data_IF_032633386630
#
_entry.id   IF_032633386630
#
_cell.length_a   1.000
_cell.length_b   1.000
_cell.length_c   1.000
_cell.angle_alpha   90.00
_cell.angle_beta   90.00
_cell.angle_gamma   90.00
#
_symmetry.space_group_name_H-M   'P 1'
#
loop_
_entity.id
_entity.type
_entity.pdbx_description
1 polymer ?
#
# COMPACT_ATOMS: atom_id res chain seq x y z
N UNK A 1 -20.77 -7.61 -11.01
CA UNK A 1 -22.31 -7.01 -10.50
C UNK A 1 -23.10 -8.22 -11.48
N UNK A 2 -23.07 -8.23 -12.63
CA UNK A 2 -24.11 -8.98 -13.67
C UNK A 2 -23.70 -10.77 -12.88
N UNK A 3 -22.65 -11.40 -12.39
CA UNK A 3 -22.37 -12.65 -12.28
C UNK A 3 -23.04 -12.67 -10.58
N UNK A 4 -22.65 -12.17 -9.75
CA UNK A 4 -22.76 -12.22 -8.59
C UNK A 4 -24.16 -11.54 -8.09
N UNK A 5 -24.63 -11.01 -8.84
CA UNK A 5 -26.29 -11.06 -8.40
C UNK A 5 -27.17 -12.07 -8.87
N UNK A 6 -27.00 -13.06 -9.61
CA UNK A 6 -27.38 -14.50 -9.58
C UNK A 6 -27.33 -15.43 -8.85
N UNK A 7 -26.38 -15.13 -8.00
CA UNK A 7 -26.09 -16.42 -7.44
C UNK A 7 -26.23 -16.27 -6.40
N UNK A 8 -26.61 -14.81 -5.60
CA UNK A 8 -27.20 -14.74 -4.52
C UNK A 8 -28.86 -14.72 -4.55
N UNK A 9 -29.52 -14.42 -5.64
CA UNK A 9 -30.86 -14.61 -5.75
C UNK A 9 -31.57 -13.02 -5.43
N UNK A 10 -30.18 -12.09 -5.98
CA UNK A 10 -30.60 -10.83 -5.95
C UNK A 10 -30.76 -9.63 -7.02
N UNK A 11 -31.53 -8.43 -7.33
CA UNK A 11 -31.38 -7.97 -8.29
C UNK A 11 -29.71 -7.46 -8.55
N UNK A 12 -29.16 -7.24 -9.67
CA UNK A 12 -28.17 -6.47 -9.96
C UNK A 12 -28.09 -5.13 -9.16
N UNK A 13 -28.85 -4.13 -8.97
CA UNK A 13 -29.17 -3.08 -8.55
C UNK A 13 -28.63 -2.97 -6.51
N UNK A 14 -29.22 -4.28 -6.46
CA UNK A 14 -29.10 -4.89 -5.15
C UNK A 14 -27.95 -5.38 -4.06
N UNK A 15 -27.24 -6.14 -5.80
CA UNK A 15 -26.24 -6.25 -4.97
C UNK A 15 -24.71 -5.24 -5.45
N UNK A 16 -25.19 -4.29 -5.99
CA UNK A 16 -24.56 -2.76 -6.25
C UNK A 16 -24.49 -2.03 -4.83
N UNK A 17 -25.58 -1.74 -4.54
CA UNK A 17 -26.07 -1.18 -2.93
C UNK A 17 -25.01 -1.97 -1.54
N UNK A 18 -25.40 -3.18 -2.16
CA UNK A 18 -24.53 -4.17 -0.74
C UNK A 18 -23.04 -3.46 -0.27
N UNK A 19 -22.64 -3.67 -1.81
CA UNK A 19 -21.22 -4.05 -1.66
C UNK A 19 -20.75 -2.47 -1.06
N UNK A 20 -21.50 -0.97 -2.44
CA UNK A 20 -21.02 -0.11 -1.95
C UNK A 20 -21.44 1.00 -0.19
N UNK A 21 -22.02 -0.01 0.44
CA UNK A 21 -22.72 0.02 1.73
C UNK A 21 -21.55 -1.04 2.52
N UNK A 22 -21.02 -1.78 2.31
CA UNK A 22 -20.44 -2.96 3.20
C UNK A 22 -18.80 -2.54 2.89
N UNK A 23 -18.46 -2.14 1.83
CA UNK A 23 -16.99 -1.86 0.98
C UNK A 23 -16.32 -0.68 2.45
N UNK A 24 -17.14 0.24 2.44
CA UNK A 24 -16.21 1.00 3.69
C UNK A 24 -15.76 0.42 4.94
N UNK A 25 -17.17 -0.12 5.76
CA UNK A 25 -17.34 -1.10 6.66
C UNK A 25 -15.93 -2.40 6.89
N UNK A 26 -16.29 -2.87 5.56
CA UNK A 26 -14.61 -3.92 4.92
C UNK A 26 -13.11 -2.91 5.10
N UNK A 27 -13.43 -1.60 5.31
CA UNK A 27 -11.89 -1.69 4.85
C UNK A 27 -10.86 -1.59 5.80
N UNK A 28 -10.03 -1.77 5.82
CA UNK A 28 -9.08 -1.26 6.69
C UNK A 28 -8.91 -0.14 7.50
N UNK A 29 -8.80 -0.16 8.77
CA UNK A 29 -9.07 1.15 9.48
C UNK A 29 -7.11 1.28 9.54
N UNK A 30 -6.99 2.50 9.29
CA UNK A 30 -5.42 2.99 10.25
C UNK A 30 -5.19 2.82 11.65
N UNK A 31 -4.42 2.10 11.96
CA UNK A 31 -3.47 1.95 13.46
C UNK A 31 -3.39 3.17 13.78
N UNK A 32 -4.11 3.96 14.53
CA UNK A 32 -3.42 5.00 15.39
C UNK A 32 -2.04 4.53 16.79
N UNK A 33 -1.92 3.00 16.82
CA UNK A 33 -0.32 3.13 17.72
C UNK A 33 0.52 1.70 17.21
N UNK A 34 1.62 1.71 17.60
CA UNK A 34 2.25 0.45 17.25
C UNK A 34 3.06 0.15 18.31
N UNK A 35 3.04 -1.53 18.30
CA UNK A 35 3.72 -1.70 19.38
C UNK A 35 5.20 -0.88 19.56
N UNK A 36 6.13 -0.70 20.63
CA UNK A 36 7.60 -0.22 20.51
C UNK A 36 8.48 -0.83 19.50
N UNK A 37 8.39 -2.29 20.01
CA UNK A 37 9.35 -3.26 19.38
C UNK A 37 8.80 -3.56 17.60
N UNK A 38 7.80 -3.04 16.99
CA UNK A 38 7.55 -3.41 15.70
C UNK A 38 8.38 -2.50 14.88
N UNK A 39 8.48 -2.86 13.72
CA UNK A 39 9.66 -2.35 12.62
C UNK A 39 8.30 -2.28 11.28
N UNK A 40 7.86 -0.75 11.14
CA UNK A 40 7.04 0.20 10.07
C UNK A 40 8.11 0.04 8.52
N UNK A 41 7.47 -0.35 7.89
CA UNK A 41 7.93 -0.05 6.18
C UNK A 41 6.89 0.69 5.66
N UNK A 42 7.60 1.82 5.30
CA UNK A 42 7.00 2.44 4.50
C UNK A 42 7.63 2.19 2.73
N UNK A 43 6.24 1.86 1.92
CA UNK A 43 6.54 1.73 0.93
C UNK A 43 5.57 2.00 -0.05
N UNK A 44 5.04 1.69 -1.55
CA UNK A 44 3.89 2.50 -2.52
C UNK A 44 4.14 1.63 -3.36
N UNK A 45 2.89 1.49 -3.97
CA UNK A 45 2.61 0.48 -5.05
C UNK A 45 1.53 1.05 -5.69
N UNK A 46 1.27 1.50 -7.17
CA UNK A 46 0.44 1.63 -8.53
C UNK A 46 -0.47 0.94 -8.68
N UNK A 47 -1.59 1.26 -8.65
CA UNK A 47 -3.08 0.38 -8.95
C UNK A 47 -3.77 1.19 -10.37
N UNK A 48 -3.55 0.18 -11.49
CA UNK A 48 -4.21 0.76 -12.77
C UNK A 48 -5.22 0.81 -12.49
N UNK A 49 -5.78 1.92 -12.93
CA UNK A 49 -6.90 2.64 -12.67
C UNK A 49 -7.55 2.95 -14.27
N UNK A 50 -9.07 2.81 -14.49
CA UNK A 50 -9.59 3.82 -15.76
C UNK A 50 -10.55 4.97 -15.44
N UNK A 51 -10.16 5.17 -14.22
CA UNK A 51 -11.00 7.04 -13.76
C UNK A 51 -10.07 7.55 -14.10
N UNK A 52 -9.39 8.55 -14.68
CA UNK A 52 -8.75 9.53 -15.63
C UNK A 52 -8.93 11.15 -14.33
N UNK A 53 -9.84 11.21 -13.42
CA UNK A 53 -10.51 12.10 -12.69
C UNK A 53 -9.30 11.62 -11.46
N UNK A 54 -8.91 10.89 -11.06
CA UNK A 54 -8.18 10.59 -10.14
C UNK A 54 -6.84 9.80 -10.10
N UNK A 55 -6.64 9.74 -11.73
CA UNK A 55 -5.07 9.21 -11.71
C UNK A 55 -4.05 9.77 -12.25
N UNK A 56 -2.96 9.57 -11.83
CA UNK A 56 -1.89 10.50 -12.33
C UNK A 56 -1.30 9.41 -13.60
N UNK A 57 -0.27 9.77 -13.88
CA UNK A 57 0.46 9.13 -15.44
C UNK A 57 1.88 8.03 -14.80
N UNK A 58 1.83 7.40 -15.04
CA UNK A 58 3.39 6.85 -13.95
C UNK A 58 4.03 6.20 -15.35
N UNK A 59 5.25 5.84 -15.16
CA UNK A 59 6.18 5.96 -15.68
C UNK A 59 5.75 4.20 -16.01
N UNK A 60 5.13 2.96 -15.79
CA UNK A 60 4.89 1.44 -15.53
C UNK A 60 3.73 1.60 -16.11
N UNK A 61 2.94 2.61 -15.86
CA UNK A 61 1.19 2.55 -16.08
C UNK A 61 0.83 3.88 -16.35
N UNK A 62 -0.09 3.48 -17.74
CA UNK A 62 -0.47 4.90 -18.39
C UNK A 62 -1.59 5.75 -17.38
N UNK A 63 -2.47 5.00 -16.75
CA UNK A 63 -3.14 5.73 -15.43
C UNK A 63 -3.08 4.71 -14.60
N UNK A 64 -2.49 5.29 -13.34
CA UNK A 64 -2.94 4.84 -12.06
C UNK A 64 -2.93 5.53 -10.86
N UNK A 65 -3.56 4.66 -9.93
CA UNK A 65 -3.29 5.82 -8.59
C UNK A 65 -2.48 5.32 -7.80
N UNK A 66 -1.46 6.30 -6.70
CA UNK A 66 -0.02 5.58 -6.42
C UNK A 66 -0.77 5.55 -4.39
N UNK A 67 -0.99 4.06 -4.17
CA UNK A 67 -1.44 3.73 -3.08
C UNK A 67 -0.03 3.64 -2.22
N UNK A 68 0.44 4.77 -1.31
CA UNK A 68 1.36 4.22 -0.54
C UNK A 68 1.01 4.37 1.20
N UNK A 69 1.53 3.02 1.99
CA UNK A 69 1.00 3.35 3.43
C UNK A 69 1.54 4.55 3.63
N UNK A 70 3.23 5.33 2.86
CA UNK A 70 2.80 6.94 3.37
C UNK A 70 3.84 7.00 1.82
N UNK A 71 3.89 8.51 1.63
CA UNK A 71 3.67 8.68 0.12
C UNK A 71 5.11 9.55 -0.43
N UNK A 72 5.58 10.25 0.70
CA UNK A 72 6.86 10.84 0.69
C UNK A 72 6.64 11.80 1.97
N UNK A 73 8.24 12.64 1.85
CA UNK A 73 8.43 13.22 3.02
C UNK A 73 7.29 13.99 3.79
N UNK A 74 6.65 14.54 3.41
CA UNK A 74 5.29 15.70 3.14
C UNK A 74 4.02 14.67 3.49
N UNK A 75 3.57 13.80 2.80
CA UNK A 75 2.75 12.95 3.13
C UNK A 75 3.05 11.92 4.43
N UNK A 76 4.39 11.89 4.73
CA UNK A 76 4.81 10.86 6.12
C UNK A 76 4.46 12.13 6.95
N UNK A 77 4.35 13.37 7.16
CA UNK A 77 4.24 14.21 8.20
C UNK A 77 2.61 14.84 8.17
N UNK A 78 1.88 14.85 7.15
CA UNK A 78 0.53 15.50 6.42
C UNK A 78 -0.09 14.20 7.35
N UNK A 79 -0.16 13.03 6.81
CA UNK A 79 -1.10 11.26 7.06
C UNK A 79 -1.32 11.28 8.25
N UNK A 80 -0.46 11.94 9.18
CA UNK A 80 -0.22 11.46 10.98
C UNK A 80 0.75 9.95 11.12
N UNK A 81 1.29 9.66 10.17
CA UNK A 81 2.03 8.24 9.93
C UNK A 81 2.96 8.13 10.81
N UNK A 82 3.46 9.45 10.95
CA UNK A 82 4.90 10.13 11.57
C UNK A 82 4.39 9.92 13.47
N UNK A 83 2.91 10.57 13.76
CA UNK A 83 2.72 10.48 14.74
C UNK A 83 2.06 9.35 15.38
N UNK A 84 1.55 8.13 14.30
CA UNK A 84 1.23 7.17 15.08
C UNK A 84 2.43 6.20 14.85
N UNK A 85 3.49 6.28 13.93
CA UNK A 85 5.21 5.68 14.49
C UNK A 85 5.65 6.17 15.72
N UNK A 86 5.65 7.32 15.86
CA UNK A 86 6.33 7.89 16.99
C UNK A 86 7.53 7.71 17.38
N UNK A 87 8.12 6.62 18.35
CA UNK A 87 9.51 5.97 18.61
C UNK A 87 9.91 4.95 17.45
N UNK A 88 8.77 4.55 16.77
CA UNK A 88 9.12 3.06 16.38
C UNK A 88 9.96 3.06 14.95
N UNK A 89 11.22 2.18 15.11
CA UNK A 89 12.00 2.00 13.77
C UNK A 89 10.95 1.97 12.63
N UNK A 90 10.87 2.73 11.62
CA UNK A 90 10.52 2.76 10.74
C UNK A 90 11.81 3.25 9.10
N UNK A 91 11.54 2.07 8.68
CA UNK A 91 12.26 1.91 7.03
C UNK A 91 11.40 2.41 6.13
N UNK A 92 12.26 2.69 4.86
CA UNK A 92 11.79 3.13 3.63
C UNK A 92 12.81 2.95 2.84
N UNK A 93 12.17 3.05 0.95
CA UNK A 93 13.43 3.40 0.30
C UNK A 93 14.23 4.47 -0.02
N UNK A 94 14.64 4.47 -0.88
CA UNK A 94 15.81 6.13 -0.86
C UNK A 94 15.21 7.23 -1.43
N UNK A 95 13.73 7.17 -1.50
CA UNK A 95 12.91 8.39 -1.73
C UNK A 95 12.77 9.24 -0.79
N UNK A 96 12.84 9.32 0.95
CA UNK A 96 12.57 9.70 1.49
C UNK A 96 13.85 10.57 2.40
N UNK A 97 14.49 11.19 1.71
CA UNK A 97 15.72 11.97 2.58
C UNK A 97 14.79 13.10 3.68
N UNK A 98 15.99 13.15 4.84
CA UNK A 98 15.27 13.99 5.40
C UNK A 98 14.26 14.02 6.25
N UNK A 99 13.71 12.64 6.34
CA UNK A 99 12.54 11.90 7.20
C UNK A 99 12.86 11.35 8.86
N UNK A 100 13.83 11.06 8.44
CA UNK A 100 14.54 10.57 10.06
C UNK A 100 14.29 9.43 9.88
N UNK A 101 13.73 8.80 8.52
CA UNK A 101 13.23 6.81 8.12
C UNK A 101 14.90 6.31 8.10
N UNK A 102 15.03 5.00 8.57
CA UNK A 102 16.16 4.11 8.25
C UNK A 102 16.15 3.80 6.54
N UNK A 103 17.00 4.73 6.03
CA UNK A 103 17.02 4.17 4.21
C UNK A 103 18.54 3.49 3.60
N UNK A 104 18.36 2.84 2.73
CA UNK A 104 19.58 2.00 1.94
C UNK A 104 20.50 3.56 2.01
N UNK A 105 22.21 3.08 2.09
CA UNK A 105 22.98 4.18 1.90
C UNK A 105 23.10 4.00 0.42
N UNK A 106 23.52 4.79 -0.31
CA UNK A 106 23.51 5.14 -1.98
C UNK A 106 24.86 5.11 -2.19
N UNK A 107 25.19 4.30 -2.68
CA UNK A 107 26.43 3.78 -4.00
C UNK A 107 26.75 5.44 -4.48
N UNK A 108 28.12 6.03 -4.30
CA UNK A 108 28.57 6.89 -5.30
C UNK A 108 29.31 6.33 -6.81
N UNK A 109 29.61 7.38 -7.76
CA UNK A 109 29.68 6.75 -8.99
C UNK A 109 31.22 6.33 -8.75
N UNK A 110 31.66 5.26 -9.06
CA UNK A 110 32.99 4.49 -8.70
C UNK A 110 33.58 4.75 -7.59
N UNK A 111 32.70 4.54 -6.50
CA UNK A 111 32.92 4.27 -5.05
C UNK A 111 32.63 3.05 -4.67
N UNK A 112 33.05 2.02 -3.89
CA UNK A 112 32.20 0.93 -3.36
C UNK A 112 31.86 0.96 -1.67
N UNK A 113 30.65 0.49 -1.33
CA UNK A 113 30.31 0.94 -0.13
C UNK A 113 31.09 0.18 0.92
N UNK A 114 31.30 1.06 1.92
CA UNK A 114 32.11 -0.01 3.03
C UNK A 114 31.45 -1.64 3.56
N UNK A 115 31.84 -2.38 3.90
CA UNK A 115 31.49 -3.45 4.16
C UNK A 115 29.74 -3.81 4.89
N UNK A 116 29.67 -3.01 6.05
CA UNK A 116 28.74 -2.27 6.93
C UNK A 116 27.80 -1.77 6.47
N UNK A 117 28.00 -0.90 5.63
CA UNK A 117 26.89 -0.18 4.73
C UNK A 117 26.42 -1.73 3.58
N UNK A 118 26.65 -2.25 2.87
CA UNK A 118 26.52 -3.15 2.29
C UNK A 118 25.49 -4.11 3.33
N UNK A 119 26.21 -4.54 3.94
CA UNK A 119 25.62 -5.63 5.08
C UNK A 119 24.00 -4.92 5.52
N UNK A 120 24.28 -3.51 5.83
CA UNK A 120 22.82 -2.45 6.59
C UNK A 120 21.88 -2.62 4.84
N UNK A 121 22.38 -2.40 3.89
CA UNK A 121 21.53 -2.50 2.40
C UNK A 121 20.94 -3.93 2.45
N UNK A 122 21.88 -5.25 2.70
CA UNK A 122 21.39 -6.28 2.61
C UNK A 122 20.12 -6.82 3.15
N UNK A 123 19.99 -6.89 5.09
CA UNK A 123 19.41 -6.27 5.61
C UNK A 123 18.25 -5.91 5.72
N UNK A 124 18.03 -4.40 4.74
CA UNK A 124 16.64 -3.33 4.26
C UNK A 124 16.40 -4.29 3.08
N UNK A 125 16.83 -4.71 2.61
CA UNK A 125 16.69 -5.21 1.38
C UNK A 125 15.67 -6.32 1.57
N UNK A 126 16.07 -7.17 2.45
CA UNK A 126 15.29 -8.39 2.68
C UNK A 126 14.00 -7.61 3.92
N UNK A 127 14.12 -7.49 4.45
CA UNK A 127 13.20 -6.96 5.42
C UNK A 127 11.95 -6.18 4.38
N UNK A 128 12.38 -4.89 3.46
CA UNK A 128 11.38 -4.72 2.43
C UNK A 128 10.63 -5.47 1.15
N UNK A 129 11.06 -6.60 1.12
CA UNK A 129 10.91 -7.65 0.31
C UNK A 129 9.29 -8.15 0.62
N UNK A 130 9.23 -8.42 1.94
CA UNK A 130 7.66 -8.78 2.37
C UNK A 130 6.84 -8.09 2.10
N UNK A 131 7.30 -6.63 2.14
CA UNK A 131 5.92 -5.75 1.59
C UNK A 131 5.56 -5.48 0.43
N UNK A 132 7.03 -5.94 -0.67
CA UNK A 132 6.71 -6.02 -2.06
C UNK A 132 5.69 -7.28 -2.14
N UNK A 133 5.86 -8.47 -1.38
CA UNK A 133 5.42 -9.51 -1.95
C UNK A 133 4.00 -9.54 -1.07
N UNK A 134 4.03 -9.10 -0.32
CA UNK A 134 2.12 -8.14 0.25
C UNK A 134 1.40 -7.60 -0.51
N UNK A 135 1.98 -6.52 -1.65
CA UNK A 135 1.86 -5.72 -2.60
C UNK A 135 1.33 -6.72 -4.05
N UNK A 136 1.98 -7.52 -4.15
CA UNK A 136 2.33 -8.79 -5.10
C UNK A 136 1.28 -9.79 -5.27
N UNK A 137 0.70 -10.53 -4.38
CA UNK A 137 -0.27 -11.22 -3.66
C UNK A 137 -1.88 -10.08 -3.43
N UNK A 138 -1.88 -9.03 -3.08
CA UNK A 138 -2.74 -8.11 -3.37
C UNK A 138 -3.36 -7.71 -4.69
N UNK A 139 -2.55 -7.78 -5.52
CA UNK A 139 -2.46 -7.17 -6.92
C UNK A 139 -2.87 -8.71 -7.53
N UNK A 140 -3.08 -9.78 -7.50
CA UNK A 140 -3.92 -10.90 -7.91
C UNK A 140 -5.14 -10.94 -8.02
N UNK A 141 -5.71 -10.11 -6.87
CA UNK A 141 -6.99 -9.57 -6.75
C UNK A 141 -7.44 -8.70 -8.05
N UNK A 142 -8.35 -9.16 -9.10
CA UNK A 142 -8.85 -8.60 -10.20
C UNK A 142 -9.17 -7.16 -10.31
N UNK A 143 -10.17 -6.65 -8.53
CA UNK A 143 -10.83 -5.54 -8.29
C UNK A 143 -9.07 -4.85 -8.41
N UNK A 144 -8.21 -4.87 -7.97
CA UNK A 144 -7.18 -3.89 -8.11
C UNK A 144 -6.06 -4.16 -9.61
N UNK A 145 -5.81 -5.25 -9.94
CA UNK A 145 -5.39 -5.63 -11.35
C UNK A 145 -6.22 -4.62 -12.21
N UNK A 146 -7.57 -4.65 -12.70
CA UNK A 146 -8.07 -4.10 -13.52
C UNK A 146 -9.00 -3.35 -13.01
N UNK A 147 -8.87 -2.31 -11.96
CA UNK A 147 -9.43 -1.20 -11.37
C UNK A 147 -10.77 -0.15 -11.88
N UNK A 148 -12.10 -0.77 -12.18
CA UNK A 148 -12.70 0.22 -12.75
C UNK A 148 -13.66 0.67 -11.66
N UNK A 149 -13.55 1.36 -10.81
CA UNK A 149 -14.09 1.81 -9.52
C UNK A 149 -13.41 3.30 -10.22
N UNK A 150 -15.02 3.94 -9.60
CA UNK A 150 -14.42 5.45 -9.26
C UNK A 150 -14.74 6.36 -8.13
N UNK A 151 -13.50 7.24 -8.42
CA UNK A 151 -13.07 8.16 -7.05
C UNK A 151 -12.49 7.62 -6.17
N UNK A 152 -13.52 7.87 -4.75
CA UNK A 152 -12.47 6.91 -3.72
C UNK A 152 -12.58 4.96 -3.27
N UNK A 153 -13.49 4.94 -4.69
CA UNK A 153 -13.45 3.10 -4.28
C UNK A 153 -12.48 2.44 -4.96
N UNK A 154 -11.60 3.18 -5.34
CA UNK A 154 -10.28 2.61 -5.89
C UNK A 154 -9.10 2.12 -4.17
N UNK A 155 -9.42 3.03 -3.52
CA UNK A 155 -8.90 3.23 -1.97
C UNK A 155 -9.50 2.13 -1.13
N UNK A 156 -11.11 2.41 -1.09
CA UNK A 156 -12.05 1.74 -0.47
C UNK A 156 -11.65 0.58 -0.85
N UNK A 157 -11.33 -0.40 -2.28
CA UNK A 157 -10.88 -1.73 -2.51
C UNK A 157 -9.36 -2.03 -2.21
N UNK A 158 -8.60 -1.36 -2.19
CA UNK A 158 -7.50 -1.82 -1.10
C UNK A 158 -6.88 -1.86 -0.27
N UNK A 159 -7.97 -1.02 0.85
CA UNK A 159 -8.18 -1.09 2.21
C UNK A 159 -9.28 -2.34 2.74
N UNK A 160 -9.68 -2.69 1.60
CA UNK A 160 -10.53 -4.07 1.69
C UNK A 160 -9.61 -5.15 1.25
N UNK A 161 -9.22 -5.29 0.39
CA UNK A 161 -8.20 -6.44 0.06
C UNK A 161 -6.75 -6.57 1.04
N UNK A 162 -6.41 -5.21 1.64
CA UNK A 162 -5.74 -5.58 2.78
C UNK A 162 -6.07 -5.56 3.83
N UNK A 163 -7.13 -5.72 4.03
CA UNK A 163 -7.75 -6.44 5.72
C UNK A 163 -8.07 -7.86 5.56
N UNK A 164 -8.66 -8.46 4.09
CA UNK A 164 -9.03 -9.94 3.71
C UNK A 164 -7.03 -10.72 3.78
N UNK A 165 -6.18 -10.00 2.88
CA UNK A 165 -5.04 -10.25 3.18
C UNK A 165 -4.70 -11.04 4.96
N UNK A 166 -4.79 -9.49 5.77
CA UNK A 166 -4.25 -9.60 7.43
C UNK A 166 -5.19 -10.69 7.51
N UNK A 167 -6.64 -10.95 7.61
CA UNK A 167 -7.73 -12.19 8.51
C UNK A 167 -6.97 -13.70 7.72
N UNK A 168 -6.48 -13.71 6.74
CA UNK A 168 -6.20 -15.05 5.99
C UNK A 168 -4.37 -15.31 6.63
N UNK A 169 -4.06 -14.07 6.90
CA UNK A 169 -2.79 -14.10 7.98
C UNK A 169 -2.73 -14.89 9.56
N UNK A 170 -3.87 -14.13 10.35
CA UNK A 170 -4.29 -14.55 11.23
C UNK A 170 -5.13 -15.98 11.77
N UNK A 171 -5.29 -16.54 10.53
CA UNK A 171 -6.15 -17.91 10.72
C UNK A 171 -5.66 -19.12 10.26
#
# INVERSE_FOLDING_TARGET
MRQIAPLFGVSKSAAHRIIDRLGPMLALQPRKRFAKDAVLIVDGTLVPTRDHAIAAQSKNYRYSTNHQVVIDAKAWEESGAKAAGGKTTTIADGGYPGTGLVMPHRRRKGEDLPDWKEAHNTSHRQVRARVEHVFARMKTWKILRDCRLKGDGVHHAMRGIARLHNLALAG
#
